data_IF_299877678931
#
_entry.id   IF_299877678931
#
_cell.length_a   1.000
_cell.length_b   1.000
_cell.length_c   1.000
_cell.angle_alpha   90.00
_cell.angle_beta   90.00
_cell.angle_gamma   90.00
#
_symmetry.space_group_name_H-M   'P 1'
#
loop_
_entity.id
_entity.type
_entity.pdbx_description
1 polymer ?
#
# COMPACT_ATOMS: atom_id res chain seq x y z
N UNK A 1 -39.52 -14.31 -1.98
CA UNK A 1 -38.99 -15.55 -0.98
C UNK A 1 -38.37 -16.51 -1.53
N UNK A 2 -37.11 -17.15 -2.33
CA UNK A 2 -36.58 -18.33 -2.79
C UNK A 2 -35.79 -18.52 -1.22
N UNK A 3 -35.47 -18.82 -0.47
CA UNK A 3 -35.10 -19.52 0.35
C UNK A 3 -33.63 -20.24 -0.32
N UNK A 4 -32.62 -19.43 -0.17
CA UNK A 4 -31.58 -20.40 -0.29
C UNK A 4 -30.83 -21.17 1.16
N UNK A 5 -30.83 -22.52 0.35
CA UNK A 5 -30.75 -23.89 1.68
C UNK A 5 -29.53 -23.48 1.43
N UNK A 6 -29.29 -23.06 3.20
CA UNK A 6 -27.63 -23.28 3.41
C UNK A 6 -27.24 -25.05 3.03
N UNK A 7 -26.14 -24.42 2.60
CA UNK A 7 -25.37 -25.75 1.66
C UNK A 7 -24.21 -26.21 3.18
N UNK A 8 -24.51 -27.61 3.31
CA UNK A 8 -23.76 -28.53 4.27
C UNK A 8 -22.18 -27.99 4.29
N UNK A 9 -21.91 -28.04 5.02
CA UNK A 9 -19.83 -27.81 5.46
C UNK A 9 -19.38 -28.70 4.27
N UNK A 10 -19.87 -29.90 3.77
CA UNK A 10 -18.96 -31.00 3.49
C UNK A 10 -19.04 -31.22 1.99
N UNK A 11 -19.54 -30.25 1.16
CA UNK A 11 -19.46 -30.01 -0.29
C UNK A 11 -19.02 -28.18 -0.60
N UNK A 12 -17.92 -27.95 -0.25
CA UNK A 12 -17.00 -26.70 -0.74
C UNK A 12 -16.79 -27.09 -2.18
N UNK A 13 -17.48 -27.09 -3.28
CA UNK A 13 -17.77 -26.64 -4.45
C UNK A 13 -17.70 -24.72 -4.46
N UNK A 14 -16.83 -24.15 -4.45
CA UNK A 14 -16.53 -22.85 -4.25
C UNK A 14 -17.60 -22.03 -5.33
N UNK A 15 -18.49 -21.30 -4.55
CA UNK A 15 -19.41 -20.61 -5.49
C UNK A 15 -18.18 -19.82 -6.69
N UNK A 16 -18.56 -19.99 -7.99
CA UNK A 16 -18.06 -19.07 -8.84
C UNK A 16 -18.64 -18.10 -9.24
N UNK A 17 -18.04 -17.04 -8.80
CA UNK A 17 -18.25 -15.70 -9.47
C UNK A 17 -18.10 -15.55 -10.87
N UNK A 18 -19.20 -14.65 -11.17
CA UNK A 18 -19.15 -14.18 -12.47
C UNK A 18 -19.06 -12.99 -12.68
N UNK A 19 -17.66 -12.60 -12.28
CA UNK A 19 -17.33 -11.16 -12.32
C UNK A 19 -17.38 -10.43 -13.61
N UNK A 20 -17.85 -10.64 -15.01
CA UNK A 20 -17.84 -9.90 -15.75
C UNK A 20 -19.76 -9.40 -15.63
N UNK A 21 -20.46 -10.32 -15.17
CA UNK A 21 -21.75 -9.93 -14.70
C UNK A 21 -21.85 -8.59 -13.37
N UNK A 22 -20.93 -8.73 -12.07
CA UNK A 22 -20.88 -8.00 -11.41
C UNK A 22 -20.05 -6.61 -11.81
N UNK A 23 -19.38 -6.65 -12.75
CA UNK A 23 -19.03 -5.54 -13.58
C UNK A 23 -19.72 -5.04 -14.62
N UNK A 24 -20.90 -5.64 -15.28
CA UNK A 24 -22.25 -4.70 -15.74
C UNK A 24 -23.13 -4.62 -14.76
N UNK A 25 -23.36 -5.07 -13.22
CA UNK A 25 -24.29 -4.25 -12.53
C UNK A 25 -23.21 -2.98 -12.35
N UNK A 26 -22.20 -2.88 -12.06
CA UNK A 26 -20.99 -2.04 -11.37
C UNK A 26 -21.49 -0.74 -12.35
N UNK A 27 -21.30 -1.21 -13.56
CA UNK A 27 -21.98 0.01 -14.35
C UNK A 27 -22.90 0.54 -14.77
N UNK A 28 -24.31 -0.11 -14.53
CA UNK A 28 -25.47 0.54 -14.04
C UNK A 28 -25.65 1.38 -13.06
N UNK A 29 -24.95 1.16 -12.03
CA UNK A 29 -25.10 2.33 -10.96
C UNK A 29 -24.37 3.77 -11.41
N UNK A 30 -23.81 3.89 -12.79
CA UNK A 30 -23.75 5.24 -13.36
C UNK A 30 -22.72 6.24 -12.45
N UNK A 31 -21.86 5.52 -11.55
CA UNK A 31 -20.88 6.37 -11.01
C UNK A 31 -20.14 7.42 -11.57
N UNK A 32 -20.12 8.48 -10.97
CA UNK A 32 -19.37 9.73 -11.53
C UNK A 32 -17.93 9.27 -12.04
N UNK A 33 -17.71 10.21 -13.46
CA UNK A 33 -16.43 9.89 -14.18
C UNK A 33 -15.24 9.67 -13.75
N UNK A 34 -14.67 10.84 -12.61
CA UNK A 34 -13.76 11.38 -11.38
C UNK A 34 -13.63 10.13 -10.66
N UNK A 35 -14.32 8.81 -10.68
CA UNK A 35 -14.00 7.62 -9.58
C UNK A 35 -13.43 6.73 -10.43
N UNK A 36 -12.85 6.04 -10.23
CA UNK A 36 -11.95 4.89 -11.00
C UNK A 36 -13.09 3.96 -11.25
N UNK A 37 -12.68 3.14 -12.39
CA UNK A 37 -13.42 1.98 -13.08
C UNK A 37 -12.80 0.79 -12.90
N UNK A 38 -13.37 -0.09 -11.57
CA UNK A 38 -12.79 -1.13 -11.34
C UNK A 38 -13.20 -2.40 -12.72
N UNK A 39 -14.16 -1.91 -13.52
CA UNK A 39 -14.25 -2.71 -14.35
C UNK A 39 -13.09 -2.76 -15.61
N UNK A 40 -12.24 -1.56 -15.81
CA UNK A 40 -10.69 -2.20 -16.28
C UNK A 40 -10.03 -3.14 -16.09
N UNK A 41 -10.17 -3.39 -14.73
CA UNK A 41 -9.13 -4.25 -14.12
C UNK A 41 -9.44 -6.17 -14.32
N UNK A 42 -7.93 -6.59 -15.01
CA UNK A 42 -8.18 -8.06 -15.26
C UNK A 42 -8.65 -8.87 -14.65
N UNK A 43 -9.50 -8.87 -14.06
CA UNK A 43 -10.17 -10.03 -12.77
C UNK A 43 -10.13 -11.38 -13.36
N UNK A 44 -10.22 -11.87 -14.37
CA UNK A 44 -10.65 -13.22 -14.47
C UNK A 44 -9.10 -13.58 -15.37
N UNK A 45 -8.11 -12.64 -15.33
CA UNK A 45 -6.21 -12.82 -15.18
C UNK A 45 -5.70 -13.09 -14.64
N UNK A 46 -5.72 -12.45 -13.64
CA UNK A 46 -4.41 -12.10 -12.26
C UNK A 46 -5.90 -12.64 -10.74
N UNK A 47 -4.76 -12.60 -9.96
CA UNK A 47 -5.80 -12.66 -8.33
C UNK A 47 -5.53 -11.65 -7.56
N UNK A 48 -4.06 -10.84 -7.90
CA UNK A 48 -3.73 -10.01 -7.29
C UNK A 48 -3.88 -8.74 -8.21
N UNK A 49 -3.74 -7.36 -7.95
CA UNK A 49 -3.69 -6.06 -8.05
C UNK A 49 -3.08 -4.77 -7.22
N UNK A 50 -1.97 -4.26 -7.97
CA UNK A 50 -1.83 -2.89 -7.17
C UNK A 50 -2.43 -1.71 -8.38
N UNK A 51 -3.29 -0.92 -7.30
CA UNK A 51 -3.45 0.42 -8.43
C UNK A 51 -3.02 1.30 -7.21
N UNK A 52 -2.27 2.11 -7.53
CA UNK A 52 -1.79 3.15 -7.33
C UNK A 52 -2.58 4.73 -7.84
N UNK A 53 -2.62 6.09 -7.36
CA UNK A 53 -3.25 7.33 -7.98
C UNK A 53 -2.73 8.23 -7.36
N UNK A 54 -3.11 9.20 -7.63
CA UNK A 54 -3.19 10.67 -6.54
C UNK A 54 -4.35 10.18 -5.42
N UNK A 55 -4.05 11.31 -4.33
CA UNK A 55 -5.39 11.12 -3.48
C UNK A 55 -7.09 11.26 -4.05
N UNK A 56 -7.61 10.90 -3.96
CA UNK A 56 -9.42 11.46 -4.23
C UNK A 56 -9.51 10.77 -5.63
N UNK A 57 -8.78 9.62 -6.07
CA UNK A 57 -9.22 9.15 -7.57
C UNK A 57 -10.45 7.97 -7.42
N UNK A 58 -10.76 7.82 -6.01
CA UNK A 58 -12.47 7.45 -5.81
C UNK A 58 -11.85 5.66 -6.11
N UNK A 59 -10.51 5.19 -6.20
CA UNK A 59 -10.11 3.91 -6.24
C UNK A 59 -11.08 3.09 -4.55
N UNK A 60 -11.00 2.90 -3.59
CA UNK A 60 -11.51 2.17 -2.41
C UNK A 60 -12.75 3.06 -2.68
N UNK A 61 -13.72 3.63 -3.11
CA UNK A 61 -15.14 3.88 -3.36
C UNK A 61 -15.42 2.92 -4.19
N UNK A 62 -14.53 2.64 -5.10
CA UNK A 62 -15.21 1.88 -6.69
C UNK A 62 -15.18 0.12 -5.95
N UNK A 63 -14.32 -0.04 -5.56
CA UNK A 63 -14.12 -1.41 -4.63
C UNK A 63 -14.79 -2.02 -3.76
N UNK A 64 -14.94 -0.65 -3.06
CA UNK A 64 -16.09 -0.99 -1.67
C UNK A 64 -17.96 -1.18 -2.56
N UNK A 65 -18.29 -0.26 -3.68
CA UNK A 65 -18.71 -1.06 -4.34
C UNK A 65 -19.27 -2.67 -5.31
N UNK A 66 -17.92 -3.04 -5.44
CA UNK A 66 -18.33 -4.34 -5.92
C UNK A 66 -18.15 -4.92 -4.35
N UNK A 67 -17.71 -4.58 -3.54
CA UNK A 67 -17.98 -5.80 -2.18
C UNK A 67 -19.67 -5.50 -1.83
N UNK A 68 -20.71 -4.32 -2.05
CA UNK A 68 -22.15 -4.25 -1.84
C UNK A 68 -22.58 -5.15 -2.87
N UNK A 69 -22.29 -5.30 -4.51
CA UNK A 69 -22.75 -6.30 -5.21
C UNK A 69 -22.30 -7.32 -5.09
N UNK A 70 -20.97 -7.92 -4.23
CA UNK A 70 -21.33 -9.46 -4.34
C UNK A 70 -21.78 -9.83 -3.30
N UNK A 71 -21.58 -9.03 -2.37
CA UNK A 71 -23.06 -9.44 -1.32
C UNK A 71 -24.40 -8.99 -2.09
N UNK A 72 -24.94 -8.45 -2.52
CA UNK A 72 -26.26 -8.45 -3.18
C UNK A 72 -26.10 -9.83 -3.76
N UNK A 73 -25.31 -10.49 -4.71
CA UNK A 73 -25.68 -11.40 -6.12
C UNK A 73 -25.09 -12.46 -5.48
N UNK A 74 -23.73 -12.97 -4.57
CA UNK A 74 -23.66 -14.08 -4.04
C UNK A 74 -23.33 -14.19 -2.28
N UNK A 75 -23.49 -13.39 -1.95
CA UNK A 75 -23.69 -13.11 -0.56
C UNK A 75 -22.07 -13.37 0.21
N UNK A 76 -21.36 -13.58 -0.48
CA UNK A 76 -19.88 -13.14 0.03
C UNK A 76 -19.67 -12.21 0.18
N UNK A 77 -18.81 -12.66 1.59
CA UNK A 77 -18.17 -10.97 2.38
C UNK A 77 -16.85 -10.79 1.66
N UNK A 78 -16.62 -9.88 2.09
CA UNK A 78 -15.26 -8.89 1.91
C UNK A 78 -14.45 -8.52 2.98
N UNK A 79 -12.79 -8.76 2.56
CA UNK A 79 -12.21 -8.28 3.82
C UNK A 79 -11.30 -7.08 3.42
N UNK A 80 -11.54 -6.16 3.99
CA UNK A 80 -11.02 -4.46 3.94
C UNK A 80 -9.87 -4.18 5.34
N UNK A 81 -8.28 -4.49 4.49
CA UNK A 81 -6.95 -4.70 5.17
C UNK A 81 -6.56 -2.93 5.44
N UNK A 82 -6.27 -2.79 6.77
CA UNK A 82 -5.36 -2.23 7.01
C UNK A 82 -3.76 -2.69 7.47
N UNK A 83 -3.48 -1.45 7.27
CA UNK A 83 -1.26 -2.35 7.94
C UNK A 83 -1.33 -2.28 9.52
N UNK A 84 -1.89 -1.25 10.04
CA UNK A 84 -1.76 -1.04 11.43
C UNK A 84 -3.96 -1.44 12.43
N UNK A 85 -3.32 -2.06 13.57
CA UNK A 85 -4.41 -2.43 14.43
C UNK A 85 -5.56 -1.21 14.43
N UNK A 86 -5.06 -0.22 14.66
CA UNK A 86 -5.24 1.59 14.92
C UNK A 86 -5.87 1.85 13.68
N UNK A 87 -5.52 1.84 12.52
CA UNK A 87 -6.19 2.51 11.78
C UNK A 87 -7.56 1.36 11.22
N UNK A 88 -7.74 0.44 12.04
CA UNK A 88 -9.15 -0.10 12.13
C UNK A 88 -10.01 0.05 13.11
N UNK A 89 -10.12 0.48 13.66
CA UNK A 89 -10.85 1.44 14.65
C UNK A 89 -11.85 1.86 14.05
N UNK A 90 -13.12 1.79 14.78
CA UNK A 90 -14.35 2.13 14.43
C UNK A 90 -14.64 3.77 14.12
N UNK A 91 -13.43 4.63 14.55
CA UNK A 91 -13.53 5.84 14.59
C UNK A 91 -12.88 6.55 13.47
N UNK A 92 -12.21 5.53 12.91
CA UNK A 92 -11.72 5.49 11.21
C UNK A 92 -12.19 4.99 10.38
N UNK A 93 -12.91 4.15 10.93
CA UNK A 93 -13.48 2.98 9.69
C UNK A 93 -15.06 3.20 9.35
N UNK A 94 -15.60 4.43 10.18
CA UNK A 94 -17.28 4.97 10.19
C UNK A 94 -17.32 4.69 9.02
N UNK A 95 -16.74 5.56 8.19
CA UNK A 95 -16.77 6.08 7.40
C UNK A 95 -16.58 6.13 6.25
N UNK A 96 -16.46 4.93 6.27
CA UNK A 96 -15.39 3.92 4.97
C UNK A 96 -16.90 4.17 3.39
N UNK A 97 -18.12 3.45 4.15
CA UNK A 97 -19.13 3.43 3.10
C UNK A 97 -20.17 4.67 2.55
N UNK A 98 -19.56 6.05 3.02
CA UNK A 98 -20.07 7.45 3.36
C UNK A 98 -20.43 7.72 1.78
N UNK A 99 -19.85 7.19 0.66
CA UNK A 99 -19.81 7.15 -0.57
C UNK A 99 -21.27 6.77 -1.33
N UNK A 100 -20.88 5.40 -0.59
CA UNK A 100 -22.23 4.48 -0.87
C UNK A 100 -23.49 5.20 -0.65
N UNK A 101 -23.48 5.65 0.87
CA UNK A 101 -24.92 6.19 1.37
C UNK A 101 -25.18 7.60 0.65
N UNK A 102 -24.04 8.69 0.92
CA UNK A 102 -24.58 9.96 0.29
C UNK A 102 -24.94 9.90 -1.24
N UNK A 103 -24.12 9.03 -2.07
CA UNK A 103 -24.76 9.06 -3.40
C UNK A 103 -25.69 8.14 -3.71
N UNK A 104 -26.55 7.33 -2.54
CA UNK A 104 -27.58 6.48 -2.83
C UNK A 104 -27.48 5.37 -3.19
N UNK A 105 -26.37 4.94 -3.35
CA UNK A 105 -25.93 3.05 -4.00
C UNK A 105 -26.08 2.31 -3.32
N UNK A 106 -26.58 2.51 -2.09
CA UNK A 106 -27.12 1.60 -1.14
C UNK A 106 -28.77 1.01 -1.58
N UNK A 107 -29.54 2.52 -1.67
CA UNK A 107 -30.69 1.86 -2.54
C UNK A 107 -30.72 1.62 -3.31
N UNK A 108 -29.84 2.07 -4.04
CA UNK A 108 -29.78 1.70 -5.80
C UNK A 108 -29.36 -0.10 -6.27
N UNK A 109 -28.95 0.08 -5.09
CA UNK A 109 -28.35 -2.12 -5.10
C UNK A 109 -29.48 -2.53 -4.52
N UNK A 110 -29.61 -2.38 -3.49
CA UNK A 110 -30.59 -3.32 -2.71
C UNK A 110 -32.51 -2.93 -2.79
N UNK A 111 -32.12 -1.78 -3.37
CA UNK A 111 -33.99 -1.47 -3.27
C UNK A 111 -34.46 -0.73 -2.26
N UNK A 112 -35.36 -1.50 -1.66
CA UNK A 112 -36.17 -0.80 -0.36
C UNK A 112 -35.46 -2.28 0.66
N UNK A 113 -35.26 -2.93 0.32
CA UNK A 113 -34.55 -3.91 1.53
C UNK A 113 -33.96 -3.34 2.70
N UNK A 114 -32.80 -2.40 2.01
CA UNK A 114 -31.68 -1.67 2.64
C UNK A 114 -31.74 -0.40 2.52
N UNK A 115 -31.23 0.52 3.15
CA UNK A 115 -31.67 1.80 3.10
C UNK A 115 -30.04 2.59 3.63
N UNK A 116 -29.16 1.63 4.66
CA UNK A 116 -28.15 2.53 5.04
C UNK A 116 -27.07 1.33 5.59
N UNK A 117 -25.77 1.61 5.98
CA UNK A 117 -24.75 0.78 6.23
C UNK A 117 -24.51 0.68 7.97
N UNK A 118 -24.37 -0.39 8.39
CA UNK A 118 -23.85 -0.09 10.18
C UNK A 118 -22.78 -0.45 10.38
N UNK A 119 -21.67 -0.13 11.26
CA UNK A 119 -20.78 -0.90 11.25
C UNK A 119 -20.50 -1.20 13.03
N UNK A 120 -20.36 -2.69 13.55
CA UNK A 120 -20.06 -3.10 14.65
C UNK A 120 -19.44 -3.44 14.67
N UNK A 121 -18.19 -3.27 15.65
CA UNK A 121 -17.04 -4.31 16.38
C UNK A 121 -15.95 -4.23 14.84
N UNK A 122 -15.39 -3.81 13.56
CA UNK A 122 -15.22 -3.77 12.94
C UNK A 122 -15.67 -4.52 11.45
N UNK A 123 -16.76 -5.41 11.49
CA UNK A 123 -18.10 -5.41 10.56
C UNK A 123 -19.07 -4.73 10.20
N UNK A 124 -19.18 -4.88 9.52
CA UNK A 124 -20.42 -3.82 8.24
C UNK A 124 -21.39 -4.42 8.07
N UNK A 125 -22.73 -3.97 8.20
CA UNK A 125 -24.14 -4.71 8.22
C UNK A 125 -24.74 -3.90 7.04
N UNK A 126 -25.87 -4.74 6.49
CA UNK A 126 -26.54 -3.86 6.07
C UNK A 126 -27.89 -3.34 6.93
N UNK A 127 -28.75 -2.05 6.95
CA UNK A 127 -29.18 -1.95 7.99
C UNK A 127 -30.52 -1.06 7.11
N UNK A 128 -31.69 -1.16 7.92
CA UNK A 128 -32.59 0.04 7.36
C UNK A 128 -32.52 0.85 8.92
N UNK A 129 -32.64 2.97 8.24
CA UNK A 129 -32.61 3.23 9.13
C UNK A 129 -34.13 4.77 8.83
N UNK A 130 -34.64 4.78 10.27
CA UNK A 130 -35.66 6.13 10.23
C UNK A 130 -35.17 7.14 9.93
N UNK A 131 -36.41 8.38 9.96
CA UNK A 131 -36.02 9.91 9.54
C UNK A 131 -34.97 10.21 10.37
N UNK A 132 -35.09 9.99 11.63
CA UNK A 132 -33.76 10.42 12.94
C UNK A 132 -32.58 9.57 12.75
N UNK A 133 -32.45 9.11 11.85
CA UNK A 133 -31.34 7.86 11.74
C UNK A 133 -30.87 6.56 12.74
N UNK A 134 -31.55 6.46 13.58
CA UNK A 134 -31.58 5.07 14.10
C UNK A 134 -32.16 4.02 13.71
N UNK A 135 -31.07 3.13 13.96
CA UNK A 135 -31.37 1.66 13.15
C UNK A 135 -32.18 0.99 13.48
N UNK A 136 -33.36 0.56 13.09
CA UNK A 136 -34.43 -0.02 13.30
C UNK A 136 -34.66 -1.38 12.58
N UNK A 137 -33.94 -1.94 11.41
CA UNK A 137 -33.47 -3.25 11.51
C UNK A 137 -32.16 -3.46 10.63
N UNK A 138 -31.62 -4.54 11.03
CA UNK A 138 -30.17 -4.97 10.28
C UNK A 138 -30.51 -6.44 10.17
N UNK A 139 -29.48 -6.30 8.92
CA UNK A 139 -29.04 -7.81 8.35
C UNK A 139 -27.92 -8.87 9.59
N UNK A 140 -28.65 -9.97 9.32
CA UNK A 140 -27.90 -10.98 10.14
C UNK A 140 -26.38 -11.08 10.09
N UNK A 141 -26.01 -11.15 8.83
CA UNK A 141 -24.16 -11.25 8.36
C UNK A 141 -23.81 -10.15 7.91
N UNK A 142 -22.50 -10.59 8.21
CA UNK A 142 -21.84 -8.93 7.53
C UNK A 142 -21.15 -9.49 6.44
N UNK A 143 -21.31 -8.02 5.41
CA UNK A 143 -21.05 -8.14 4.26
C UNK A 143 -19.11 -7.52 4.13
N UNK A 144 -19.04 -7.26 4.86
CA UNK A 144 -17.55 -6.53 5.24
C UNK A 144 -16.90 -6.57 6.27
N UNK A 145 -15.73 -7.10 6.56
CA UNK A 145 -14.71 -7.16 8.20
C UNK A 145 -13.38 -6.19 7.62
N UNK A 146 -13.37 -5.42 8.76
CA UNK A 146 -12.09 -4.64 8.58
C UNK A 146 -10.90 -5.64 9.22
N UNK A 147 -10.02 -5.91 8.40
CA UNK A 147 -8.90 -6.58 9.41
C UNK A 147 -7.49 -5.71 9.14
N UNK A 148 -6.46 -6.56 10.16
CA UNK A 148 -4.95 -5.43 10.15
C UNK A 148 -4.03 -6.97 9.51
N UNK A 149 -2.80 -5.93 9.31
CA UNK A 149 -1.88 -7.18 9.21
C UNK A 149 -1.02 -7.37 10.29
N UNK A 150 -1.14 -6.66 11.46
CA UNK A 150 -0.50 -6.45 12.53
C UNK A 150 -1.18 -7.59 13.42
N UNK A 151 -2.16 -7.68 13.35
CA UNK A 151 -2.81 -9.24 13.88
C UNK A 151 -3.47 -10.20 13.34
N UNK A 152 -2.52 -10.35 12.21
CA UNK A 152 -2.73 -11.87 10.79
C UNK A 152 -2.31 -13.01 12.05
N UNK A 153 -2.09 -13.50 13.09
CA UNK A 153 -1.88 -14.04 13.57
C UNK A 153 -3.60 -14.72 14.63
N UNK A 154 -4.22 -13.09 15.41
CA UNK A 154 -5.08 -13.62 15.93
C UNK A 154 -6.22 -13.93 15.27
N UNK A 155 -6.07 -13.79 13.74
CA UNK A 155 -7.21 -14.10 12.85
C UNK A 155 -7.12 -15.94 12.85
N UNK A 156 -5.88 -16.60 12.81
CA UNK A 156 -5.81 -17.96 12.95
C UNK A 156 -6.96 -18.69 13.15
N UNK A 157 -7.38 -18.38 14.46
CA UNK A 157 -7.94 -19.55 15.18
C UNK A 157 -10.03 -18.79 15.40
N UNK A 158 -10.11 -17.77 14.85
CA UNK A 158 -10.99 -16.84 15.22
C UNK A 158 -11.74 -16.22 14.12
N UNK A 159 -11.47 -16.68 12.78
CA UNK A 159 -12.00 -16.46 11.72
C UNK A 159 -12.73 -17.79 11.46
N UNK A 160 -14.10 -17.89 11.68
CA UNK A 160 -14.99 -18.81 11.56
C UNK A 160 -15.77 -19.00 9.68
N UNK A 161 -15.66 -18.38 9.35
CA UNK A 161 -16.20 -17.96 8.02
C UNK A 161 -15.53 -17.73 6.47
N UNK A 162 -15.16 -18.66 6.21
CA UNK A 162 -14.27 -18.63 4.92
C UNK A 162 -15.09 -17.96 3.78
N UNK A 163 -15.63 -16.96 3.22
CA UNK A 163 -16.25 -16.65 2.25
C UNK A 163 -15.67 -14.86 1.71
N UNK A 164 -14.71 -14.93 2.53
CA UNK A 164 -13.72 -13.62 1.24
C UNK A 164 -13.22 -14.08 0.33
N UNK A 165 -13.63 -14.21 -1.11
CA UNK A 165 -13.79 -13.91 -2.38
C UNK A 165 -12.60 -13.25 -2.47
N UNK A 166 -12.92 -11.51 -2.06
CA UNK A 166 -12.39 -10.32 -2.37
C UNK A 166 -12.01 -9.73 -1.20
N UNK A 167 -10.65 -9.11 -1.35
CA UNK A 167 -9.64 -8.66 -0.14
C UNK A 167 -9.20 -7.20 -0.35
N UNK A 168 -9.83 -6.10 -0.05
CA UNK A 168 -8.80 -4.67 -0.81
C UNK A 168 -8.15 -4.19 0.97
N UNK A 169 -6.91 -4.20 0.30
CA UNK A 169 -5.40 -4.27 0.75
C UNK A 169 -5.69 -2.52 0.67
N UNK A 170 -5.64 -1.30 2.12
CA UNK A 170 -5.49 -0.07 1.29
C UNK A 170 -4.96 0.76 2.16
N UNK A 171 -4.06 1.91 1.19
CA UNK A 171 -2.79 2.19 2.25
C UNK A 171 -1.78 1.43 1.92
N UNK A 172 -1.55 0.29 0.92
CA UNK A 172 -0.37 -0.53 1.18
C UNK A 172 0.64 0.46 1.02
N UNK A 173 1.22 0.87 0.26
CA UNK A 173 2.34 2.34 0.80
C UNK A 173 2.26 3.13 1.84
N UNK A 174 3.08 3.30 2.65
CA UNK A 174 2.73 4.02 3.79
C UNK A 174 4.18 4.56 3.72
N UNK A 175 4.76 5.69 4.68
CA UNK A 175 5.79 6.53 5.24
C UNK A 175 6.71 5.33 6.69
N UNK A 176 5.33 3.68 6.73
CA UNK A 176 6.35 3.03 8.13
C UNK A 176 5.77 1.80 7.61
N UNK A 177 7.29 0.89 7.41
CA UNK A 177 7.31 -0.16 7.49
C UNK A 177 7.21 -1.19 8.71
N UNK A 178 6.85 -2.20 8.54
CA UNK A 178 7.21 -3.28 9.47
C UNK A 178 8.16 -4.37 9.30
N UNK A 179 9.14 -4.43 9.65
CA UNK A 179 10.07 -5.82 9.73
C UNK A 179 8.82 -7.14 9.40
N UNK A 180 9.07 -7.79 8.50
CA UNK A 180 8.06 -9.20 7.68
C UNK A 180 6.76 -8.81 7.49
N UNK A 181 6.34 -7.34 7.44
CA UNK A 181 4.90 -7.20 7.27
C UNK A 181 4.18 -7.72 6.42
N UNK A 182 4.96 -7.57 4.73
CA UNK A 182 5.11 -8.80 3.58
C UNK A 182 3.95 -9.88 3.96
N UNK A 183 5.39 -10.66 4.90
CA UNK A 183 5.04 -11.69 5.03
C UNK A 183 3.83 -12.30 6.05
N UNK A 184 2.97 -11.02 7.08
CA UNK A 184 2.09 -11.02 8.15
C UNK A 184 1.06 -10.87 7.19
N UNK A 185 1.17 -10.41 6.03
CA UNK A 185 0.10 -9.70 5.24
C UNK A 185 -0.50 -11.73 4.24
N UNK A 186 0.72 -12.05 3.70
CA UNK A 186 0.66 -13.55 3.13
C UNK A 186 0.02 -14.43 3.78
N UNK A 187 0.17 -14.46 5.19
CA UNK A 187 -0.20 -15.42 6.33
C UNK A 187 -1.63 -15.22 6.75
N UNK A 188 -1.93 -13.70 6.79
CA UNK A 188 -3.86 -12.86 6.79
C UNK A 188 -4.40 -13.72 5.73
N UNK A 189 -3.73 -13.26 4.13
CA UNK A 189 -4.50 -13.83 3.00
C UNK A 189 -4.54 -14.95 3.04
N UNK A 190 -3.33 -16.34 3.46
CA UNK A 190 -3.53 -17.88 3.42
C UNK A 190 -4.89 -17.92 4.50
N UNK A 191 -4.78 -17.31 5.77
CA UNK A 191 -6.25 -17.56 6.48
C UNK A 191 -6.98 -17.47 6.55
N UNK A 192 -7.36 -16.24 5.73
CA UNK A 192 -9.14 -15.65 4.99
C UNK A 192 -9.08 -16.59 3.75
N UNK A 193 -8.31 -17.02 2.55
CA UNK A 193 -8.84 -17.74 1.68
C UNK A 193 -8.71 -19.17 1.86
N UNK A 194 -8.40 -19.93 3.08
CA UNK A 194 -8.25 -21.44 3.25
C UNK A 194 -7.91 -22.30 1.55
N UNK A 195 -7.18 -22.41 1.32
CA UNK A 195 -7.13 -23.09 0.22
C UNK A 195 -7.86 -23.19 -1.31
N UNK A 196 -8.71 -21.92 -1.05
CA UNK A 196 -9.28 -21.21 -2.20
C UNK A 196 -7.94 -20.27 -2.63
N UNK A 197 -7.90 -20.38 -4.26
CA UNK A 197 -6.78 -20.18 -5.21
C UNK A 197 -7.86 -18.76 -6.14
N UNK A 198 -9.35 -18.78 -5.77
CA UNK A 198 -10.12 -17.51 -6.87
C UNK A 198 -10.22 -16.16 -6.26
N UNK A 199 -9.49 -16.32 -4.91
CA UNK A 199 -9.48 -14.90 -3.95
C UNK A 199 -8.96 -14.03 -4.65
N UNK A 200 -9.41 -12.77 -4.55
CA UNK A 200 -8.64 -11.52 -5.53
C UNK A 200 -7.91 -10.46 -4.54
N UNK A 201 -7.10 -9.94 -4.36
CA UNK A 201 -6.35 -9.32 -3.53
C UNK A 201 -6.36 -7.92 -4.34
N UNK A 202 -6.56 -6.73 -4.19
CA UNK A 202 -6.93 -6.00 -4.44
C UNK A 202 -5.82 -4.81 -3.80
N UNK A 203 -4.98 -4.70 -3.66
CA UNK A 203 -3.90 -3.54 -3.16
C UNK A 203 -4.16 -2.45 -3.85
N UNK A 204 -4.37 -0.96 -3.05
CA UNK A 204 -4.78 0.20 -3.24
C UNK A 204 -3.78 1.59 -2.58
N UNK A 205 -3.56 2.27 -2.97
CA UNK A 205 -2.47 2.93 -2.49
C UNK A 205 -2.36 4.33 -3.27
N UNK A 206 -1.86 5.22 -2.63
CA UNK A 206 -1.30 6.69 -2.87
C UNK A 206 -0.19 6.32 -3.27
N UNK A 207 0.50 7.42 -4.30
CA UNK A 207 1.97 7.55 -4.96
C UNK A 207 2.86 8.13 -3.70
N UNK A 208 3.09 7.34 -2.82
CA UNK A 208 3.89 7.73 -1.99
C UNK A 208 5.65 7.60 -2.19
N UNK A 209 5.85 6.57 -2.54
CA UNK A 209 7.48 6.13 -2.69
C UNK A 209 7.54 4.90 -3.73
N UNK A 210 8.22 4.97 -5.10
CA UNK A 210 8.44 3.93 -5.80
C UNK A 210 9.38 2.26 -4.79
N UNK A 211 10.02 2.93 -3.59
CA UNK A 211 10.57 2.37 -2.82
C UNK A 211 10.03 1.63 -1.98
N UNK A 212 8.96 1.04 -2.22
CA UNK A 212 8.39 -0.11 -1.16
C UNK A 212 8.46 -1.14 -1.17
N UNK A 213 8.84 -1.80 0.40
CA UNK A 213 9.24 -3.46 0.45
C UNK A 213 7.69 -3.70 -0.25
N UNK A 214 6.61 -3.47 0.09
CA UNK A 214 5.69 -4.23 -0.75
C UNK A 214 6.21 -4.21 -1.87
N UNK A 215 6.42 -3.47 -2.72
CA UNK A 215 6.27 -3.68 -3.96
C UNK A 215 7.67 -4.20 -4.63
N UNK A 216 8.83 -4.64 -3.74
CA UNK A 216 9.73 -5.24 -4.14
C UNK A 216 9.45 -6.30 -3.62
N UNK A 217 9.06 -6.96 -2.09
CA UNK A 217 8.13 -8.48 -2.59
C UNK A 217 7.44 -9.00 -3.47
N UNK A 218 6.90 -8.23 -4.14
CA UNK A 218 5.64 -8.43 -4.88
C UNK A 218 6.74 -9.03 -6.24
N UNK A 219 8.10 -8.04 -6.26
CA UNK A 219 8.62 -7.80 -7.82
C UNK A 219 8.07 -7.21 -8.72
N UNK A 220 7.88 -5.87 -8.62
CA UNK A 220 7.33 -4.98 -8.85
C UNK A 220 8.13 -3.78 -9.03
N UNK A 221 9.32 -4.02 -8.48
CA UNK A 221 10.38 -2.49 -8.34
C UNK A 221 10.49 -1.77 -9.35
N UNK A 222 11.00 -2.75 -10.56
CA UNK A 222 11.26 -2.25 -11.76
C UNK A 222 10.23 -1.65 -12.57
N UNK A 223 9.00 -2.11 -12.44
CA UNK A 223 7.66 -1.43 -13.00
C UNK A 223 7.67 -0.14 -11.99
N UNK A 224 7.29 -0.26 -11.20
CA UNK A 224 7.31 1.01 -10.45
C UNK A 224 7.55 2.51 -10.62
N UNK A 225 8.99 1.88 -10.68
CA UNK A 225 10.08 3.09 -10.78
C UNK A 225 10.20 3.96 -12.31
N UNK A 226 9.56 2.67 -13.34
CA UNK A 226 9.77 3.26 -14.28
C UNK A 226 7.88 3.76 -15.13
N UNK A 227 7.13 3.18 -14.30
CA UNK A 227 5.64 3.64 -14.77
C UNK A 227 5.34 5.29 -14.27
N UNK A 228 4.01 5.46 -15.76
CA UNK A 228 3.87 7.18 -15.89
C UNK A 228 2.43 6.67 -15.42
N UNK A 229 1.59 7.65 -14.77
CA UNK A 229 0.31 8.35 -14.92
C UNK A 229 -0.48 7.51 -16.22
N UNK A 230 -1.51 6.88 -16.00
CA UNK A 230 -1.85 6.19 -17.11
C UNK A 230 -1.42 4.39 -17.69
N UNK A 231 -0.39 4.41 -16.88
CA UNK A 231 0.48 2.79 -17.72
C UNK A 231 -0.20 1.92 -16.66
N UNK A 232 -0.58 0.95 -17.15
CA UNK A 232 -1.21 -0.32 -16.80
C UNK A 232 -0.12 -1.68 -17.56
N UNK A 233 0.14 -2.38 -16.76
CA UNK A 233 0.74 -4.05 -17.42
C UNK A 233 0.04 -5.14 -16.23
N UNK A 234 0.38 -6.21 -17.14
CA UNK A 234 0.58 -7.55 -16.22
C UNK A 234 1.76 -7.94 -16.13
N UNK A 235 1.88 -8.16 -14.82
CA UNK A 235 3.53 -8.27 -14.67
C UNK A 235 4.11 -9.65 -13.99
N UNK A 236 4.51 -10.89 -14.41
CA UNK A 236 4.98 -12.02 -13.84
C UNK A 236 5.88 -11.54 -12.46
N UNK A 237 5.64 -12.45 -11.47
CA UNK A 237 6.50 -12.49 -10.26
C UNK A 237 7.67 -13.59 -11.23
N UNK A 238 8.75 -13.37 -10.07
CA UNK A 238 9.99 -15.04 -10.53
C UNK A 238 9.58 -16.39 -10.59
N UNK A 239 8.22 -16.71 -9.72
CA UNK A 239 7.54 -17.43 -10.00
C UNK A 239 6.23 -17.86 -11.02
N UNK A 240 6.11 -16.96 -11.64
CA UNK A 240 4.85 -16.87 -12.94
C UNK A 240 3.96 -16.35 -12.77
N UNK A 241 3.70 -16.17 -10.95
CA UNK A 241 2.00 -15.58 -10.58
C UNK A 241 2.11 -14.16 -11.42
N UNK A 242 0.78 -13.53 -12.23
CA UNK A 242 0.55 -12.27 -12.61
C UNK A 242 -0.01 -11.60 -11.87
N UNK A 243 0.63 -10.49 -11.68
CA UNK A 243 0.31 -9.39 -10.86
C UNK A 243 -0.61 -8.16 -11.47
N UNK A 244 -1.34 -7.62 -11.70
CA UNK A 244 -1.88 -6.59 -12.74
C UNK A 244 -1.05 -5.23 -11.68
N UNK A 245 -0.54 -4.17 -12.18
CA UNK A 245 -0.28 -3.12 -11.96
C UNK A 245 -0.63 -2.06 -12.98
N UNK A 246 -1.00 -0.84 -11.97
CA UNK A 246 -2.00 0.25 -12.68
C UNK A 246 -1.22 1.36 -12.22
N UNK A 247 -1.00 2.41 -12.54
CA UNK A 247 -0.76 3.85 -12.19
C UNK A 247 -1.86 4.62 -12.91
N UNK A 248 -3.40 5.09 -12.37
CA UNK A 248 -4.14 6.04 -12.53
C UNK A 248 -3.70 7.38 -13.14
N UNK A 249 -4.13 8.02 -14.39
CA UNK A 249 -4.11 9.36 -14.54
C UNK A 249 -4.93 9.64 -14.04
N UNK A 250 -4.89 10.99 -12.69
CA UNK A 250 -6.05 11.54 -12.11
C UNK A 250 -6.46 12.99 -13.17
N UNK A 251 -5.20 13.31 -14.01
CA UNK A 251 -5.41 14.75 -14.57
C UNK A 251 -6.22 14.24 -16.18
N UNK A 252 -6.30 12.85 -16.23
CA UNK A 252 -7.00 12.98 -17.69
C UNK A 252 -8.64 13.38 -17.05
N UNK A 253 -9.08 12.96 -16.32
CA UNK A 253 -9.91 13.04 -15.65
C UNK A 253 -10.52 14.34 -15.54
N UNK A 254 -9.96 15.05 -14.81
CA UNK A 254 -10.05 16.38 -14.68
C UNK A 254 -10.19 17.70 -15.55
N UNK A 255 -11.48 18.64 -15.37
CA UNK A 255 -10.75 19.86 -16.29
C UNK A 255 -9.68 20.66 -16.69
N UNK A 256 -9.28 21.04 -17.41
CA UNK A 256 -8.16 22.35 -17.42
C UNK A 256 -8.04 23.21 -16.40
N UNK A 257 -9.17 23.48 -15.98
CA UNK A 257 -10.11 24.44 -14.55
C UNK A 257 -9.82 23.49 -13.46
N UNK A 258 -9.94 22.57 -13.48
CA UNK A 258 -10.08 21.98 -11.84
C UNK A 258 -8.25 21.78 -11.60
N UNK A 259 -7.66 21.05 -12.80
CA UNK A 259 -6.38 21.31 -12.22
C UNK A 259 -5.45 22.80 -12.20
N UNK A 260 -6.10 23.31 -12.68
CA UNK A 260 -5.68 24.89 -12.37
C UNK A 260 -5.93 25.47 -11.47
N UNK A 261 -6.98 25.01 -10.71
CA UNK A 261 -7.17 25.46 -9.24
C UNK A 261 -7.13 24.77 -8.42
N UNK A 262 -6.58 23.67 -8.65
CA UNK A 262 -6.06 23.10 -7.50
C UNK A 262 -4.02 23.48 -7.11
N UNK A 263 -3.34 23.69 -8.75
CA UNK A 263 -2.16 23.98 -8.62
C UNK A 263 -2.55 25.56 -7.91
N UNK A 264 -3.43 26.48 -8.47
CA UNK A 264 -3.57 27.87 -7.56
C UNK A 264 -3.85 27.36 -6.29
N UNK A 265 -4.36 27.08 -5.71
CA UNK A 265 -4.93 26.86 -4.21
C UNK A 265 -3.47 26.49 -3.55
N UNK A 266 -2.62 25.61 -3.77
CA UNK A 266 -1.24 25.04 -3.40
C UNK A 266 0.06 25.75 -4.03
N UNK A 267 -0.40 27.03 -5.11
CA UNK A 267 0.72 27.80 -5.31
C UNK A 267 1.74 28.44 -4.83
N UNK A 268 2.02 27.37 -3.65
CA UNK A 268 3.46 27.82 -2.71
C UNK A 268 4.76 27.37 -3.33
N UNK A 269 5.75 28.08 -2.76
CA UNK A 269 7.22 27.74 -3.32
C UNK A 269 7.45 26.24 -3.19
N UNK A 270 7.13 25.55 -2.36
CA UNK A 270 7.29 24.16 -1.92
C UNK A 270 7.17 23.31 -2.78
N UNK A 271 8.22 22.50 -3.48
CA UNK A 271 8.29 21.67 -4.62
C UNK A 271 7.55 20.13 -4.24
N UNK A 272 7.42 20.76 -3.07
CA UNK A 272 6.82 18.93 -2.42
C UNK A 272 5.14 18.81 -2.77
N UNK A 273 4.73 20.23 -2.73
CA UNK A 273 3.27 20.11 -3.08
C UNK A 273 2.66 19.73 -4.68
N UNK A 274 3.85 19.69 -5.66
CA UNK A 274 3.21 19.46 -6.54
C UNK A 274 2.96 17.34 -6.45
N UNK A 275 3.55 16.84 -5.44
CA UNK A 275 2.93 15.72 -5.16
C UNK A 275 1.37 15.60 -4.88
N UNK A 276 1.32 16.82 -3.96
CA UNK A 276 -0.41 16.49 -4.04
C UNK A 276 -1.49 17.23 -5.30
N UNK A 277 -0.76 17.71 -5.85
CA UNK A 277 -1.85 18.13 -7.12
C UNK A 277 -1.37 17.43 -8.50
N UNK A 278 -0.24 17.00 -8.40
CA UNK A 278 -0.05 16.24 -9.39
C UNK A 278 0.25 14.74 -9.37
N UNK A 279 0.32 13.97 -10.64
CA UNK A 279 0.44 12.18 -10.33
C UNK A 279 2.36 12.19 -10.55
N UNK A 280 2.58 12.72 -9.38
CA UNK A 280 3.91 12.39 -9.11
C UNK A 280 4.13 11.93 -7.76
N UNK A 281 5.35 10.95 -7.80
CA UNK A 281 5.70 10.31 -6.04
C UNK A 281 5.78 11.19 -4.80
N UNK A 282 5.47 11.38 -3.85
CA UNK A 282 5.42 11.65 -2.59
C UNK A 282 6.99 11.80 -2.12
N UNK A 283 7.88 12.52 -2.82
CA UNK A 283 9.46 12.18 -2.67
C UNK A 283 10.06 13.29 -1.61
N UNK A 284 10.16 12.82 -0.11
CA UNK A 284 10.95 13.41 0.79
C UNK A 284 12.40 13.97 0.41
N UNK A 285 12.35 15.65 0.77
CA UNK A 285 13.24 16.12 1.03
C UNK A 285 14.31 15.67 2.17
N UNK A 286 15.11 15.05 1.47
CA UNK A 286 16.56 14.83 2.38
C UNK A 286 17.40 15.40 2.24
N UNK A 287 18.47 15.86 2.80
CA UNK A 287 19.86 16.82 3.29
C UNK A 287 20.72 16.30 2.18
N UNK A 288 20.82 17.51 1.51
CA UNK A 288 21.93 17.34 0.67
C UNK A 288 23.55 18.07 1.39
N UNK A 289 24.31 17.42 1.02
CA UNK A 289 25.92 18.04 1.48
C UNK A 289 25.76 19.22 1.07
N UNK A 290 26.07 20.37 1.93
CA UNK A 290 26.05 21.30 1.75
C UNK A 290 27.30 21.74 0.88
N UNK A 291 27.52 23.18 0.10
CA UNK A 291 28.57 23.34 -0.43
C UNK A 291 29.64 23.72 0.60
N UNK A 292 31.10 23.09 0.79
CA UNK A 292 32.00 23.57 1.38
C UNK A 292 32.44 25.06 1.88
N UNK A 293 32.38 25.69 3.22
CA UNK A 293 32.66 26.88 3.11
C UNK A 293 34.04 27.31 3.37
N UNK A 294 34.36 28.69 3.24
CA UNK A 294 35.29 29.37 3.51
C UNK A 294 36.21 28.95 4.61
N UNK A 295 37.79 28.05 4.62
CA UNK A 295 38.43 27.40 5.62
C UNK A 295 37.77 26.71 6.24
N UNK A 296 36.73 25.90 5.71
CA UNK A 296 36.17 24.49 6.10
C UNK A 296 37.49 23.76 5.75
N UNK A 297 37.79 22.84 6.90
CA UNK A 297 38.60 21.29 5.75
C UNK A 297 37.53 20.36 6.71
N UNK A 298 37.43 19.56 5.13
CA UNK A 298 37.16 18.10 4.92
C UNK A 298 37.60 16.89 4.82
N UNK A 299 37.47 15.84 5.40
CA UNK A 299 38.43 14.30 5.21
C UNK A 299 38.17 13.53 5.51
N UNK A 300 37.90 12.56 4.15
CA UNK A 300 36.97 11.15 4.18
C UNK A 300 37.83 10.10 5.44
N UNK A 301 36.75 9.86 6.44
CA UNK A 301 37.66 8.72 7.44
C UNK A 301 37.40 7.48 6.90
N UNK A 302 36.32 7.14 6.40
CA UNK A 302 36.19 5.96 5.39
C UNK A 302 35.42 6.11 4.16
N UNK A 303 35.37 5.04 3.08
CA UNK A 303 34.97 5.16 2.33
C UNK A 303 33.93 3.67 1.94
N UNK A 304 34.88 2.42 2.32
CA UNK A 304 34.65 1.14 2.39
C UNK A 304 33.73 0.68 3.26
N UNK A 305 32.45 1.36 2.81
CA UNK A 305 31.20 0.99 3.84
C UNK A 305 30.27 1.21 2.65
N UNK A 306 28.88 -0.23 2.41
CA UNK A 306 28.17 0.28 1.56
C UNK A 306 26.90 -0.40 2.13
N UNK A 307 25.95 -0.18 1.41
CA UNK A 307 24.38 -0.75 1.79
C UNK A 307 24.10 -1.17 0.40
N UNK A 308 23.78 -2.57 0.20
CA UNK A 308 23.14 -3.26 -0.70
C UNK A 308 21.18 -3.18 0.01
N UNK A 309 20.86 -2.99 -1.18
CA UNK A 309 19.15 -2.50 -0.86
C UNK A 309 18.87 -2.53 -2.11
N UNK A 310 17.45 -2.55 -2.71
CA UNK A 310 16.62 -2.42 -4.20
C UNK A 310 17.65 -3.26 -5.24
N UNK A 311 18.42 -4.17 -5.17
CA UNK A 311 19.34 -4.28 -6.31
C UNK A 311 20.57 -3.21 -6.70
N UNK A 312 20.57 -2.28 -5.84
CA UNK A 312 21.66 -1.17 -5.92
C UNK A 312 22.47 -1.31 -4.81
N UNK A 313 23.97 -0.77 -4.93
CA UNK A 313 24.74 -0.82 -3.83
C UNK A 313 24.74 0.66 -3.64
N UNK A 314 24.91 1.36 -2.43
CA UNK A 314 24.88 2.65 -1.80
C UNK A 314 26.19 2.32 -1.44
N UNK A 315 27.11 3.80 -1.59
CA UNK A 315 28.68 3.68 -0.74
C UNK A 315 28.08 4.60 0.70
N UNK A 316 28.09 4.19 1.70
CA UNK A 316 28.17 5.36 2.68
C UNK A 316 29.95 5.84 3.10
N UNK A 317 30.16 7.03 2.73
CA UNK A 317 31.48 7.58 3.19
C UNK A 317 31.24 8.35 4.49
N UNK A 318 32.37 8.12 5.53
CA UNK A 318 32.14 8.56 6.46
C UNK A 318 33.15 9.96 6.68
N UNK A 319 32.46 11.35 6.35
CA UNK A 319 33.53 12.13 6.65
C UNK A 319 33.67 12.99 8.52
N UNK A 320 34.80 13.93 8.44
CA UNK A 320 35.32 14.43 9.31
C UNK A 320 35.48 16.34 8.97
N UNK A 321 34.48 17.06 9.18
CA UNK A 321 34.56 18.42 8.56
C UNK A 321 34.86 19.06 9.89
N UNK A 322 35.81 19.99 10.01
CA UNK A 322 35.97 21.19 11.34
C UNK A 322 35.28 21.90 11.62
N UNK A 323 33.94 22.05 10.99
CA UNK A 323 33.04 23.14 11.47
C UNK A 323 31.99 22.35 11.83
N UNK A 324 31.50 21.11 10.47
CA UNK A 324 30.26 20.05 11.32
C UNK A 324 30.69 18.66 11.99
N UNK A 325 31.78 18.85 12.04
CA UNK A 325 32.23 17.32 12.53
C UNK A 325 31.95 16.14 12.08
N UNK A 326 31.55 14.96 12.74
CA UNK A 326 31.40 13.20 11.56
C UNK A 326 29.90 13.73 11.65
N UNK A 327 30.25 13.15 9.76
CA UNK A 327 28.60 13.12 8.75
C UNK A 327 28.93 11.84 8.16
N UNK A 328 27.89 11.32 7.83
CA UNK A 328 27.49 10.61 6.51
C UNK A 328 27.34 10.98 5.65
N UNK A 329 27.90 10.19 3.92
CA UNK A 329 27.70 10.99 3.02
C UNK A 329 27.25 9.90 2.44
N UNK A 330 25.95 9.68 1.52
CA UNK A 330 25.56 8.63 1.04
C UNK A 330 25.40 8.85 -0.38
N UNK A 331 26.22 7.81 -1.40
CA UNK A 331 26.32 8.10 -2.82
C UNK A 331 26.26 6.91 -3.40
N UNK A 332 25.44 6.69 -4.54
CA UNK A 332 25.29 5.63 -5.36
C UNK A 332 26.47 5.10 -5.87
N UNK A 333 26.72 3.66 -5.94
CA UNK A 333 28.07 2.85 -6.07
C UNK A 333 27.56 2.19 -7.67
N UNK A 334 28.22 2.07 -8.70
CA UNK A 334 28.35 1.73 -9.61
C UNK A 334 27.57 -0.30 -9.06
N UNK A 335 27.05 -0.55 -10.10
CA UNK A 335 26.66 -1.98 -10.34
C UNK A 335 26.98 -3.11 -9.83
N UNK A 336 28.34 -2.83 -10.11
CA UNK A 336 29.36 -3.75 -9.96
C UNK A 336 29.72 -4.34 -8.32
N UNK A 337 29.36 -5.83 -7.47
CA UNK A 337 30.27 -5.89 -6.16
C UNK A 337 30.80 -5.14 -6.12
N UNK A 338 30.95 -4.49 -4.71
CA UNK A 338 32.42 -3.97 -3.62
C UNK A 338 33.12 -5.08 -3.50
N UNK A 339 34.53 -4.98 -4.44
CA UNK A 339 35.39 -6.23 -3.95
C UNK A 339 36.32 -5.99 -2.55
N UNK A 340 35.98 -4.52 -1.98
CA UNK A 340 36.59 -3.90 -0.56
C UNK A 340 35.60 -3.66 0.01
N UNK A 341 35.69 -4.12 0.98
CA UNK A 341 35.07 -2.78 2.19
C UNK A 341 33.79 -3.84 2.86
N UNK A 342 32.72 -3.73 3.63
CA UNK A 342 31.70 -3.70 4.51
C UNK A 342 30.30 -3.29 4.21
N UNK A 343 29.77 -4.50 3.39
CA UNK A 343 28.43 -4.73 2.59
C UNK A 343 27.63 -4.66 3.48
N UNK A 344 26.31 -4.07 4.42
CA UNK A 344 25.25 -4.34 4.92
C UNK A 344 23.70 -4.18 4.08
N UNK A 345 23.00 -5.24 4.23
CA UNK A 345 21.87 -5.89 3.73
C UNK A 345 21.09 -6.18 4.71
N UNK A 346 19.69 -6.48 4.15
CA UNK A 346 18.78 -7.18 4.63
C UNK A 346 18.28 -8.29 4.06
N UNK A 347 19.22 -8.77 3.09
CA UNK A 347 19.25 -10.51 2.99
C UNK A 347 20.17 -11.23 3.73
N UNK A 348 20.18 -12.56 3.41
CA UNK A 348 20.81 -13.55 3.57
C UNK A 348 22.15 -13.45 3.70
N UNK A 349 23.49 -13.11 4.22
CA UNK A 349 24.84 -12.91 3.75
C UNK A 349 25.42 -13.99 3.20
N UNK A 350 25.80 -13.91 2.05
CA UNK A 350 26.35 -14.61 0.75
C UNK A 350 28.09 -14.76 0.52
N UNK A 351 28.67 -13.54 1.10
CA UNK A 351 30.20 -13.59 1.45
C UNK A 351 30.40 -12.72 2.49
N UNK A 352 31.72 -13.01 2.73
CA UNK A 352 32.36 -12.96 4.23
C UNK A 352 32.34 -10.97 4.49
N UNK A 353 32.34 -10.64 3.63
CA UNK A 353 32.00 -9.18 3.96
C UNK A 353 30.92 -8.53 3.79
N UNK A 354 29.79 -9.37 3.74
CA UNK A 354 28.35 -9.01 3.78
C UNK A 354 27.59 -8.81 5.47
N UNK A 355 27.24 -8.18 6.15
CA UNK A 355 26.68 -8.25 7.20
C UNK A 355 25.01 -7.74 7.39
N UNK A 356 24.46 -9.18 7.87
CA UNK A 356 23.26 -9.12 7.91
C UNK A 356 22.31 -7.66 8.82
N UNK A 357 21.70 -6.45 7.79
CA UNK A 357 21.06 -5.65 8.95
C UNK A 357 22.46 -4.49 9.16
N UNK A 358 22.14 -3.98 10.16
CA UNK A 358 23.01 -2.95 10.85
C UNK A 358 24.45 -3.11 11.30
N UNK A 359 24.59 -4.40 10.98
CA UNK A 359 25.48 -5.06 12.47
C UNK A 359 25.28 -4.45 13.58
N UNK A 360 23.89 -4.76 14.36
CA UNK A 360 23.84 -4.92 15.81
C UNK A 360 24.36 -4.73 16.56
N UNK A 361 25.22 -4.45 18.00
CA UNK A 361 25.90 -5.04 18.72
C UNK A 361 27.79 -5.32 18.33
N UNK A 362 27.95 -4.47 16.93
CA UNK A 362 29.20 -4.65 16.45
C UNK A 362 29.52 -3.18 16.74
N UNK A 363 30.89 -3.19 16.13
CA UNK A 363 31.54 -1.44 16.10
C UNK A 363 30.99 -0.88 14.83
N UNK A 364 30.23 -1.01 14.46
CA UNK A 364 29.35 -0.75 13.30
C UNK A 364 27.83 0.54 13.93
N UNK A 365 27.51 0.25 15.20
CA UNK A 365 26.66 1.08 16.01
C UNK A 365 26.67 2.98 15.57
N UNK A 366 28.47 2.77 16.22
CA UNK A 366 28.92 4.29 16.23
C UNK A 366 28.48 5.00 14.68
N UNK A 367 28.34 4.33 13.67
CA UNK A 367 28.39 4.86 12.15
C UNK A 367 26.67 5.25 12.14
N UNK A 368 25.65 4.19 12.58
CA UNK A 368 24.51 4.11 12.84
C UNK A 368 24.03 5.62 13.71
N UNK A 369 24.49 5.88 15.04
CA UNK A 369 24.30 6.81 16.17
C UNK A 369 24.36 8.24 14.99
N UNK A 370 25.05 8.31 14.23
CA UNK A 370 25.60 9.78 13.36
C UNK A 370 23.89 9.67 12.25
N UNK A 371 23.66 9.02 11.83
CA UNK A 371 22.11 8.85 11.33
C UNK A 371 20.92 9.26 12.25
N UNK A 372 20.64 8.70 13.40
CA UNK A 372 20.19 8.95 14.50
C UNK A 372 19.92 10.40 15.05
N UNK A 373 21.44 10.95 14.92
CA UNK A 373 21.62 12.26 15.39
C UNK A 373 21.46 13.48 14.14
N UNK A 374 20.88 13.12 13.13
CA UNK A 374 20.67 13.80 11.52
C UNK A 374 22.03 14.43 11.20
N UNK A 375 23.04 13.53 10.80
CA UNK A 375 24.16 13.69 10.50
C UNK A 375 24.46 13.39 9.09
N UNK A 376 23.61 13.09 8.34
CA UNK A 376 23.36 12.44 7.19
C UNK A 376 23.26 13.33 5.90
N UNK A 377 24.08 13.20 4.70
CA UNK A 377 23.79 13.80 3.60
C UNK A 377 23.52 12.60 2.33
N UNK A 378 22.60 13.16 1.86
CA UNK A 378 22.22 11.57 0.43
C UNK A 378 22.84 12.66 -1.04
N UNK A 379 23.11 12.28 -2.02
CA UNK A 379 23.42 12.73 -3.47
C UNK A 379 22.13 12.43 -3.95
N UNK A 380 20.73 12.53 -4.21
CA UNK A 380 19.41 12.78 -4.26
C UNK A 380 18.15 12.62 -3.07
N UNK A 381 17.11 12.89 -3.15
CA UNK A 381 16.37 12.26 -2.29
C UNK A 381 15.79 11.02 -3.15
N UNK A 382 16.10 10.26 -4.08
CA UNK A 382 15.80 9.21 -4.26
C UNK A 382 16.74 8.62 -3.13
N UNK A 383 18.01 8.51 -3.39
CA UNK A 383 18.82 7.63 -2.19
C UNK A 383 18.38 7.69 -0.94
N UNK A 384 17.91 8.89 -0.43
CA UNK A 384 17.49 9.15 0.44
C UNK A 384 16.04 7.82 1.36
N UNK A 385 15.18 8.18 0.36
CA UNK A 385 14.24 7.13 0.63
C UNK A 385 14.55 5.64 0.46
N UNK A 386 15.75 5.68 -0.51
CA UNK A 386 16.51 4.06 -0.46
C UNK A 386 16.86 3.67 1.16
N UNK A 387 17.90 4.60 1.72
CA UNK A 387 18.34 4.56 2.81
C UNK A 387 17.10 4.58 3.86
N UNK A 388 16.21 5.38 4.10
CA UNK A 388 15.09 5.22 4.90
C UNK A 388 14.39 3.98 5.00
N UNK A 389 14.45 3.43 3.61
CA UNK A 389 13.22 1.77 3.68
C UNK A 389 14.06 1.01 4.33
N UNK A 390 15.33 0.83 3.81
CA UNK A 390 16.66 -0.43 3.86
C UNK A 390 16.49 -0.46 5.34
N UNK A 391 16.60 0.97 6.62
CA UNK A 391 16.60 0.88 7.97
C UNK A 391 15.32 0.35 8.31
N UNK A 392 14.25 1.01 7.73
CA UNK A 392 13.03 0.63 8.61
C UNK A 392 12.46 -1.01 8.17
N UNK A 393 13.17 -1.64 7.46
CA UNK A 393 13.08 -3.14 6.80
C UNK A 393 13.65 -3.62 7.87
N UNK A 394 14.47 -3.38 8.86
CA UNK A 394 15.42 -3.52 9.81
C UNK A 394 14.97 -3.33 11.30
N UNK A 395 13.45 -2.63 11.29
CA UNK A 395 13.78 -2.34 12.61
C UNK A 395 14.22 -1.04 13.03
N UNK A 396 14.71 -0.51 11.85
CA UNK A 396 16.07 0.74 12.77
C UNK A 396 15.30 1.91 12.41
N UNK A 397 14.98 2.36 13.63
CA UNK A 397 14.69 3.99 13.74
C UNK A 397 15.06 4.62 13.95
N UNK A 398 14.71 6.18 13.60
CA UNK A 398 15.31 7.42 14.22
C UNK A 398 14.86 8.06 15.63
#
# INVERSE_FOLDING_TARGET
MKQIKYIDNNQQKGIKIDWNFIFREYKKLKCPSNIYDPTTFPINVVNWGVILSDRSEGKTSAWLLICLLLYKHYQIQTGYIRQTDDMTKSTKTRELFNVAEEFGYVQKIFGKEWNSIYLWQKHFYLCNRDENGKVIDKCDDDFCMVLSVQKSYDYKSSLTKPRMDLLIFDEMISDKYSPNEFILLCQLISTVRRKKLSTKVICLSNMVTPYSEYLDEMGLRSVARKAKAGDREIVNTILGMPIFFEILDGNLKKSADEVHANLSYFGFANKQLSSITGSDWEIKNYPHLPRQEEGEVRTIVTRDLYIYCFDEYICMEIWKSSKMGYYINFRPYPLTVPEKGIIFSDQIPSRKNEVYGTGKGTKFVKIWDLWRQHRDFYSSNEMGHMVDSFLQSLDYTR
#
